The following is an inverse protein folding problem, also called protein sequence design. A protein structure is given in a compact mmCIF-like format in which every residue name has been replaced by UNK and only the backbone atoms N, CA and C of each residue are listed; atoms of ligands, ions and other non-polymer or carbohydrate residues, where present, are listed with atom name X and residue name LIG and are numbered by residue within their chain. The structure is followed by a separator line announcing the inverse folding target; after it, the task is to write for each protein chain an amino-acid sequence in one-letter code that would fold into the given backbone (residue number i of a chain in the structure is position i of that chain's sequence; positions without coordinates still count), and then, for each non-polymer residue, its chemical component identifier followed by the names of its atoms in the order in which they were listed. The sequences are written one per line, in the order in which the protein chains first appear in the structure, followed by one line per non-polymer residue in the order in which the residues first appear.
data_IF_366620164388
#
_entry.id   IF_366620164388
#
_cell.length_a   1.000
_cell.length_b   1.000
_cell.length_c   1.000
_cell.angle_alpha   90.00
_cell.angle_beta   90.00
_cell.angle_gamma   90.00
#
_symmetry.space_group_name_H-M   'P 1'
#
loop_
_entity.id
_entity.type
_entity.pdbx_description
1 polymer ?
#
# COMPACT_ATOMS: atom_id res chain seq x y z
N UNK A 1 15.05 7.35 15.24
CA UNK A 1 14.64 6.73 14.80
C UNK A 1 12.99 8.12 14.56
N UNK A 2 12.74 8.72 13.16
CA UNK A 2 11.81 9.85 12.71
C UNK A 2 10.56 9.07 12.64
N UNK A 3 9.60 9.83 12.81
CA UNK A 3 8.04 9.41 12.44
C UNK A 3 8.68 10.14 10.69
N UNK A 4 8.46 9.46 10.09
CA UNK A 4 8.36 9.49 8.47
C UNK A 4 6.85 9.36 7.59
N UNK A 5 6.42 10.65 7.00
CA UNK A 5 5.57 10.52 5.87
C UNK A 5 5.74 9.89 4.80
N UNK A 6 5.22 9.06 3.79
CA UNK A 6 5.73 9.04 2.99
C UNK A 6 4.20 9.17 1.85
N UNK A 7 4.07 10.26 0.72
CA UNK A 7 3.28 10.55 0.41
C UNK A 7 3.35 9.66 -1.10
N UNK A 8 2.37 9.32 -1.56
CA UNK A 8 1.96 8.88 -3.01
C UNK A 8 1.30 9.96 -3.63
N UNK A 9 2.16 10.19 -4.35
CA UNK A 9 1.36 11.34 -5.74
C UNK A 9 0.83 9.87 -6.78
N UNK A 10 -0.30 10.59 -7.36
CA UNK A 10 -0.82 9.98 -8.35
C UNK A 10 -0.09 10.94 -9.43
N UNK A 11 0.56 10.35 -10.42
CA UNK A 11 1.03 10.70 -11.52
C UNK A 11 0.39 11.50 -12.93
N UNK A 12 -0.96 10.90 -12.24
CA UNK A 12 -2.33 10.77 -13.39
C UNK A 12 -2.67 12.75 -13.35
N UNK A 13 -3.02 12.90 -12.34
CA UNK A 13 -4.07 13.81 -11.93
C UNK A 13 -3.37 15.31 -11.30
N UNK A 14 -1.78 14.90 -11.27
CA UNK A 14 -0.65 15.76 -10.58
C UNK A 14 -1.41 16.97 -9.40
N UNK A 15 -2.69 16.11 -8.72
CA UNK A 15 -3.40 16.98 -8.04
C UNK A 15 -2.84 16.15 -6.48
N UNK A 16 -2.90 17.25 -5.71
CA UNK A 16 -2.53 16.70 -4.32
C UNK A 16 -3.42 15.96 -3.36
N UNK A 17 -5.01 15.82 -3.72
CA UNK A 17 -5.76 15.41 -3.25
C UNK A 17 -5.38 13.95 -3.37
N UNK A 18 -4.13 13.21 -4.48
CA UNK A 18 -4.58 11.91 -4.74
C UNK A 18 -3.15 11.79 -3.50
N UNK A 19 -2.80 11.93 -2.86
CA UNK A 19 -1.67 11.26 -2.05
C UNK A 19 -1.70 10.71 -0.83
N UNK A 20 -1.57 9.69 -0.71
CA UNK A 20 -1.30 8.51 0.51
C UNK A 20 -0.65 9.00 1.18
N UNK A 21 -0.76 9.01 2.46
CA UNK A 21 0.26 9.25 3.72
C UNK A 21 0.38 7.68 4.67
N UNK A 22 1.66 7.01 4.34
CA UNK A 22 2.29 6.01 5.12
C UNK A 22 3.34 5.96 6.36
N UNK A 23 2.90 6.08 7.76
CA UNK A 23 3.77 6.19 8.33
C UNK A 23 4.62 4.84 8.72
N UNK A 24 6.05 5.53 8.52
CA UNK A 24 7.10 4.17 9.11
C UNK A 24 8.08 4.49 10.07
N UNK A 25 7.05 4.12 11.11
CA UNK A 25 7.96 4.09 12.50
C UNK A 25 8.60 3.01 12.90
N UNK A 26 9.73 2.77 13.77
CA UNK A 26 10.09 1.89 14.71
C UNK A 26 10.41 2.53 15.92
N UNK A 27 9.86 2.05 16.89
CA UNK A 27 10.10 2.56 18.03
C UNK A 27 10.67 1.98 18.35
N UNK A 28 11.63 2.42 20.36
CA UNK A 28 12.22 1.73 20.84
C UNK A 28 11.81 0.48 21.77
N UNK A 29 10.52 0.56 21.84
CA UNK A 29 9.85 -0.46 22.46
C UNK A 29 9.69 -2.08 21.51
N UNK A 30 9.55 -1.38 20.17
CA UNK A 30 9.66 -2.44 19.44
C UNK A 30 10.65 -3.33 18.78
N UNK A 31 11.68 -2.19 19.22
CA UNK A 31 13.31 -2.92 18.77
C UNK A 31 13.46 -3.85 19.99
N UNK A 32 12.97 -3.53 21.61
CA UNK A 32 13.01 -4.33 22.28
C UNK A 32 12.67 -5.73 22.57
N UNK A 33 11.49 -5.66 22.41
CA UNK A 33 10.82 -6.40 22.13
C UNK A 33 11.38 -7.84 20.56
N UNK A 34 11.73 -6.99 19.51
CA UNK A 34 12.19 -7.49 18.46
C UNK A 34 13.17 -8.54 19.12
N UNK A 35 14.27 -7.73 19.46
CA UNK A 35 15.38 -8.23 20.58
C UNK A 35 15.16 -9.49 21.55
N UNK A 36 14.26 -9.18 22.47
CA UNK A 36 14.10 -10.35 23.45
C UNK A 36 13.34 -11.65 22.46
N UNK A 37 12.54 -11.30 21.40
CA UNK A 37 11.17 -12.65 21.17
C UNK A 37 12.56 -12.93 19.88
N UNK A 38 13.93 -12.63 19.48
CA UNK A 38 14.65 -12.95 18.28
C UNK A 38 15.80 -14.02 19.48
N UNK A 39 15.95 -13.78 20.61
CA UNK A 39 16.59 -14.75 21.77
C UNK A 39 16.17 -16.45 21.79
N UNK A 40 16.98 -16.88 21.51
CA UNK A 40 16.30 -18.43 21.47
C UNK A 40 16.14 -19.31 22.98
N UNK A 41 15.09 -19.62 23.00
CA UNK A 41 14.51 -19.73 24.46
C UNK A 41 15.25 -21.00 25.35
N UNK A 42 16.20 -21.92 24.56
CA UNK A 42 16.81 -22.85 25.00
C UNK A 42 18.21 -21.92 26.38
N UNK A 43 18.55 -21.04 25.72
CA UNK A 43 19.42 -20.21 26.29
C UNK A 43 18.45 -18.99 27.62
N UNK A 44 17.47 -19.56 28.12
CA UNK A 44 16.61 -18.41 28.76
C UNK A 44 16.31 -19.50 30.07
N UNK A 45 16.04 -20.92 29.68
CA UNK A 45 16.11 -22.08 30.75
C UNK A 45 17.37 -22.39 31.63
N UNK A 46 18.17 -22.41 30.71
CA UNK A 46 19.59 -22.64 31.01
C UNK A 46 19.79 -21.61 32.80
N UNK A 47 19.74 -22.27 34.05
CA UNK A 47 19.06 -21.06 34.72
C UNK A 47 20.91 -20.88 35.51
N UNK A 48 21.96 -20.98 34.75
CA UNK A 48 23.05 -20.94 35.18
C UNK A 48 23.42 -19.00 35.17
N UNK A 49 23.79 -18.68 36.54
CA UNK A 49 24.40 -17.07 37.09
C UNK A 49 25.29 -16.79 36.41
N UNK A 50 26.37 -17.58 35.32
CA UNK A 50 27.32 -16.78 34.31
C UNK A 50 26.93 -16.34 33.07
N UNK A 51 25.53 -16.15 32.38
CA UNK A 51 24.91 -15.85 31.46
C UNK A 51 24.35 -14.84 30.91
N UNK A 52 24.87 -13.92 31.90
CA UNK A 52 24.06 -12.14 31.75
C UNK A 52 24.46 -11.44 30.38
N UNK A 53 25.78 -12.01 30.27
CA UNK A 53 26.20 -11.76 28.82
C UNK A 53 25.80 -12.28 27.36
N UNK A 54 25.44 -13.52 27.70
CA UNK A 54 24.77 -14.65 26.31
C UNK A 54 22.94 -13.97 26.47
N UNK A 55 22.68 -13.28 27.77
CA UNK A 55 20.88 -12.96 27.30
C UNK A 55 21.02 -11.39 26.63
N UNK A 56 22.28 -10.52 26.86
CA UNK A 56 22.30 -9.14 26.37
C UNK A 56 23.12 -9.25 24.86
N UNK A 57 23.52 -10.23 23.98
CA UNK A 57 23.82 -10.34 22.95
C UNK A 57 23.11 -11.61 21.87
N UNK A 58 23.25 -11.13 20.67
CA UNK A 58 22.23 -12.16 19.61
C UNK A 58 23.29 -12.46 18.65
N UNK A 59 23.26 -14.12 18.42
CA UNK A 59 23.89 -15.34 17.65
C UNK A 59 23.33 -14.69 16.27
N UNK A 60 24.13 -14.69 15.35
CA UNK A 60 23.93 -14.45 13.80
C UNK A 60 22.46 -14.29 13.06
N UNK A 61 21.84 -15.78 13.54
CA UNK A 61 20.15 -16.08 13.51
C UNK A 61 19.99 -15.50 13.95
N UNK A 62 19.63 -15.15 15.22
CA UNK A 62 18.95 -14.44 16.02
C UNK A 62 18.90 -12.69 15.57
N UNK A 63 19.96 -12.42 14.78
CA UNK A 63 20.39 -10.94 14.74
C UNK A 63 19.53 -10.64 13.03
N UNK A 64 19.49 -12.32 12.42
CA UNK A 64 18.99 -11.49 11.24
C UNK A 64 17.41 -11.87 11.58
N UNK A 65 17.16 -12.71 12.52
CA UNK A 65 15.01 -12.76 12.83
C UNK A 65 15.13 -11.18 13.72
N UNK A 66 15.80 -11.01 14.54
CA UNK A 66 15.46 -9.52 14.92
C UNK A 66 15.59 -8.35 13.78
N UNK A 67 16.32 -8.13 13.18
CA UNK A 67 16.43 -7.23 11.90
C UNK A 67 14.80 -7.22 10.95
N UNK A 68 14.33 -8.88 11.28
CA UNK A 68 13.02 -9.10 10.19
C UNK A 68 12.29 -8.58 10.75
N UNK A 69 11.83 -8.66 12.20
CA UNK A 69 10.87 -8.48 13.04
C UNK A 69 10.82 -7.23 13.21
N UNK A 70 12.17 -6.27 12.66
CA UNK A 70 12.30 -4.86 12.94
C UNK A 70 11.65 -3.99 11.81
N UNK A 71 12.03 -4.67 10.65
CA UNK A 71 11.47 -4.52 9.19
C UNK A 71 10.13 -5.12 9.21
N UNK A 72 8.75 -6.04 9.75
CA UNK A 72 8.02 -5.94 9.57
C UNK A 72 7.30 -4.78 10.62
N UNK A 73 7.50 -4.69 11.60
CA UNK A 73 6.95 -3.40 12.34
C UNK A 73 7.28 -1.82 11.91
N UNK A 74 8.11 -1.68 11.28
CA UNK A 74 8.43 -0.70 10.95
C UNK A 74 7.62 -0.28 9.66
N UNK A 75 7.00 -1.31 8.89
CA UNK A 75 6.29 -0.60 7.72
C UNK A 75 4.81 -1.22 7.64
N UNK A 76 4.37 -1.89 9.28
CA UNK A 76 3.66 -2.69 9.57
C UNK A 76 1.84 -1.86 8.91
N UNK A 77 2.27 -0.59 9.16
CA UNK A 77 1.14 0.18 8.43
C UNK A 77 0.75 0.46 7.32
N UNK A 78 2.03 0.14 6.50
CA UNK A 78 2.47 -0.02 4.75
C UNK A 78 1.68 -1.19 4.45
N UNK A 79 1.74 -2.29 5.21
CA UNK A 79 1.06 -3.89 4.76
C UNK A 79 -0.25 -3.66 4.60
N UNK A 80 -0.47 -3.13 5.81
CA UNK A 80 -2.04 -2.77 6.05
C UNK A 80 -2.52 -1.56 5.20
N UNK A 81 -2.28 -1.17 4.68
CA UNK A 81 -2.98 -0.02 3.26
C UNK A 81 -2.77 -0.32 2.31
N UNK A 82 -1.38 -1.43 1.82
CA UNK A 82 -1.16 -1.27 0.60
C UNK A 82 -0.90 -2.81 0.10
N UNK A 83 -1.98 -3.52 -0.37
CA UNK A 83 -2.31 -5.07 -0.35
C UNK A 83 -0.65 -5.23 -1.35
N UNK A 84 -0.28 -4.74 -1.84
CA UNK A 84 0.89 -4.87 -2.87
C UNK A 84 2.17 -4.59 -2.25
N UNK A 85 2.00 -4.15 -1.03
CA UNK A 85 3.92 -4.48 -0.15
C UNK A 85 3.45 -5.49 1.07
N UNK A 86 4.31 -6.35 0.17
CA UNK A 86 4.21 -7.57 1.27
C UNK A 86 5.12 -7.44 2.58
N UNK A 87 5.46 -8.55 3.49
CA UNK A 87 6.03 -8.69 4.26
C UNK A 87 7.77 -8.93 3.95
N UNK A 88 7.78 -9.59 2.40
CA UNK A 88 9.25 -9.41 1.47
C UNK A 88 9.72 -7.73 1.27
N UNK A 89 8.99 -7.20 1.14
CA UNK A 89 8.65 -5.83 0.80
C UNK A 89 9.36 -5.31 2.22
N UNK A 90 8.74 -5.34 3.39
CA UNK A 90 9.03 -4.84 4.60
C UNK A 90 10.28 -5.29 5.34
N UNK A 91 10.49 -6.44 4.88
CA UNK A 91 12.05 -6.89 5.34
C UNK A 91 13.48 -5.97 4.54
N UNK A 92 13.44 -6.19 3.85
CA UNK A 92 14.13 -5.73 2.09
C UNK A 92 14.08 -4.22 2.58
N UNK A 93 12.95 -3.62 3.25
CA UNK A 93 13.28 -1.99 2.76
C UNK A 93 13.95 -1.62 4.10
N UNK A 94 13.73 -2.65 5.32
CA UNK A 94 14.86 -2.33 6.12
C UNK A 94 15.95 -2.40 6.47
N UNK A 95 16.41 -3.45 5.17
CA UNK A 95 18.04 -3.90 5.28
C UNK A 95 18.71 -2.57 4.19
N UNK A 96 17.89 -2.59 3.51
CA UNK A 96 18.37 -1.53 2.32
C UNK A 96 18.52 0.06 3.18
N UNK A 97 17.68 0.37 4.20
CA UNK A 97 17.83 1.65 4.98
C UNK A 97 18.97 1.73 6.10
N UNK A 98 18.42 0.52 6.49
CA UNK A 98 19.99 -0.07 7.59
C UNK A 98 21.47 0.12 6.88
N UNK A 99 21.60 -0.58 5.64
CA UNK A 99 22.68 -0.63 5.19
C UNK A 99 22.80 1.27 4.45
N UNK A 100 21.91 1.97 4.56
CA UNK A 100 22.13 3.20 3.46
C UNK A 100 21.98 3.18 2.32
N UNK A 101 21.51 2.27 1.41
CA UNK A 101 21.14 2.13 0.32
C UNK A 101 20.08 2.89 -0.44
N UNK A 102 19.21 2.90 0.28
CA UNK A 102 17.63 3.32 0.14
C UNK A 102 17.01 3.84 1.57
N UNK A 103 16.48 5.17 0.74
CA UNK A 103 15.72 5.66 2.46
C UNK A 103 14.18 5.03 2.22
N UNK A 104 13.30 5.10 3.29
CA UNK A 104 12.02 4.56 3.48
C UNK A 104 11.04 5.27 2.69
N UNK A 105 11.31 6.69 2.05
CA UNK A 105 10.12 7.14 1.48
C UNK A 105 10.32 6.81 0.32
N UNK A 106 11.34 6.52 -0.36
CA UNK A 106 11.81 6.18 -1.76
C UNK A 106 11.69 4.87 -2.19
N UNK A 107 11.98 3.93 -0.85
CA UNK A 107 11.83 2.69 -0.82
C UNK A 107 10.14 2.52 -1.14
N UNK A 108 9.61 2.83 -0.19
CA UNK A 108 7.96 2.70 -0.08
C UNK A 108 7.16 3.23 -0.99
N UNK A 109 7.49 4.09 -1.71
CA UNK A 109 6.87 4.62 -3.11
C UNK A 109 7.25 4.02 -4.28
N UNK A 110 8.62 3.33 -4.79
CA UNK A 110 8.52 2.50 -5.58
C UNK A 110 8.23 1.26 -5.70
N UNK A 111 7.62 0.79 -4.15
CA UNK A 111 6.61 -0.49 -4.23
C UNK A 111 5.21 -0.44 -3.67
N UNK A 112 4.99 0.58 -3.64
CA UNK A 112 3.22 1.42 -3.17
C UNK A 112 3.06 1.47 -4.74
N UNK A 113 3.56 2.26 -5.83
CA UNK A 113 3.32 2.64 -6.48
C UNK A 113 2.90 1.78 -7.90
N UNK A 114 1.72 1.50 -7.95
CA UNK A 114 1.44 0.99 -8.99
C UNK A 114 1.16 1.59 -10.85
N UNK A 115 1.86 1.28 -11.31
CA UNK A 115 1.89 2.44 -12.59
C UNK A 115 0.27 1.52 -13.49
N UNK A 116 -0.50 2.27 -13.09
CA UNK A 116 -1.83 1.80 -13.62
C UNK A 116 -2.49 3.12 -14.93
N UNK A 117 -2.12 2.74 -16.22
CA UNK A 117 -2.78 3.66 -17.00
C UNK A 117 -3.86 4.22 -16.76
N UNK A 118 -4.39 5.42 -17.07
CA UNK A 118 -6.27 5.61 -16.80
C UNK A 118 -6.58 5.27 -18.05
N UNK A 119 -8.14 4.64 -17.76
CA UNK A 119 -8.75 4.08 -18.79
C UNK A 119 -9.32 4.79 -20.07
N UNK A 120 -9.09 5.33 -21.17
CA UNK A 120 -9.25 5.76 -22.34
C UNK A 120 -10.98 5.28 -22.52
N UNK A 121 -11.67 6.06 -21.69
CA UNK A 121 -12.98 5.98 -22.24
C UNK A 121 -13.85 6.62 -23.20
N UNK A 122 -12.69 7.81 -23.63
CA UNK A 122 -13.06 8.64 -24.62
C UNK A 122 -13.24 7.58 -26.32
N UNK A 123 -12.60 6.49 -26.06
CA UNK A 123 -12.22 5.55 -27.46
C UNK A 123 -12.95 4.50 -26.99
N UNK A 124 -13.68 4.33 -25.76
CA UNK A 124 -14.16 3.11 -25.29
C UNK A 124 -15.65 2.95 -26.43
N UNK A 125 -16.14 1.72 -26.73
CA UNK A 125 -17.22 0.84 -27.90
C UNK A 125 -18.34 1.15 -27.10
N UNK A 126 -19.52 1.20 -28.23
CA UNK A 126 -20.99 1.15 -27.44
C UNK A 126 -20.82 -0.32 -27.18
N UNK A 127 -21.81 -0.81 -26.02
CA UNK A 127 -22.02 -2.28 -25.51
C UNK A 127 -22.80 -2.60 -26.77
N UNK A 128 -22.84 -4.51 -27.06
CA UNK A 128 -24.11 -4.94 -27.76
C UNK A 128 -25.20 -4.16 -28.37
N UNK A 129 -25.80 -4.01 -28.98
CA UNK A 129 -27.06 -3.70 -28.67
C UNK A 129 -27.48 -2.48 -28.29
N UNK A 130 -26.45 -1.60 -27.58
CA UNK A 130 -26.13 -0.14 -27.45
C UNK A 130 -26.03 0.95 -28.90
N UNK A 131 -27.10 2.18 -28.88
CA UNK A 131 -26.83 2.63 -29.61
C UNK A 131 -26.14 3.62 -29.40
N UNK A 132 -25.39 4.26 -30.18
CA UNK A 132 -24.20 5.48 -30.57
C UNK A 132 -24.61 6.58 -29.95
N UNK A 133 -26.11 6.58 -29.66
CA UNK A 133 -26.29 8.14 -29.45
C UNK A 133 -26.09 7.34 -27.83
N UNK A 134 -27.13 6.53 -27.36
CA UNK A 134 -26.91 6.08 -25.85
C UNK A 134 -25.59 6.30 -25.30
N UNK A 135 -24.55 5.85 -25.88
CA UNK A 135 -23.30 5.29 -25.44
C UNK A 135 -22.87 6.55 -25.36
N UNK A 136 -22.94 7.81 -26.81
CA UNK A 136 -22.49 9.31 -26.20
C UNK A 136 -23.36 10.08 -25.07
N UNK A 137 -23.93 9.83 -24.78
CA UNK A 137 -24.48 9.89 -23.17
C UNK A 137 -24.47 9.56 -22.11
N UNK A 138 -24.29 8.85 -22.06
CA UNK A 138 -23.00 7.82 -21.31
C UNK A 138 -22.00 8.40 -20.80
N UNK A 139 -20.75 8.63 -22.20
CA UNK A 139 -19.49 9.43 -21.63
C UNK A 139 -19.67 10.57 -21.67
N UNK A 140 -20.94 11.96 -21.93
CA UNK A 140 -21.10 12.68 -21.43
C UNK A 140 -21.76 12.64 -19.23
N UNK A 141 -22.14 11.67 -19.29
CA UNK A 141 -22.25 11.36 -17.70
C UNK A 141 -20.84 11.33 -17.18
N UNK A 142 -20.22 9.99 -17.67
CA UNK A 142 -19.33 9.68 -17.08
C UNK A 142 -18.12 11.11 -17.13
N UNK A 143 -18.01 11.71 -17.97
CA UNK A 143 -17.37 13.07 -17.82
C UNK A 143 -17.43 13.79 -16.56
N UNK A 144 -18.61 13.56 -15.85
CA UNK A 144 -19.26 14.77 -14.87
C UNK A 144 -18.70 14.14 -13.21
N UNK A 145 -18.57 12.92 -13.59
CA UNK A 145 -18.22 12.10 -12.40
C UNK A 145 -16.90 11.97 -11.71
N UNK A 146 -16.64 13.24 -10.81
CA UNK A 146 -15.53 13.15 -9.77
C UNK A 146 -14.92 11.97 -9.37
N UNK A 147 -14.36 10.83 -10.36
CA UNK A 147 -13.66 9.31 -9.74
C UNK A 147 -12.07 9.84 -8.79
N UNK A 148 -11.88 10.86 -9.42
CA UNK A 148 -10.29 11.27 -9.32
C UNK A 148 -9.63 11.02 -8.12
N UNK A 149 -10.75 11.45 -6.63
CA UNK A 149 -10.64 11.43 -5.30
C UNK A 149 -10.74 9.84 -4.57
N UNK A 150 -11.25 8.58 -5.50
CA UNK A 150 -12.17 7.71 -4.95
C UNK A 150 -10.32 6.74 -4.69
N UNK A 151 -10.72 5.92 -3.60
CA UNK A 151 -9.78 5.16 -2.81
C UNK A 151 -9.61 4.27 -4.09
N UNK A 152 -8.38 3.92 -4.30
CA UNK A 152 -7.52 2.77 -5.60
C UNK A 152 -8.07 3.57 -6.77
N UNK A 153 -8.01 4.61 -6.87
CA UNK A 153 -8.37 5.19 -8.62
C UNK A 153 -6.62 5.41 -9.02
N UNK A 154 -6.28 4.69 -10.47
CA UNK A 154 -7.28 4.04 -11.43
C UNK A 154 -7.49 2.43 -11.41
N UNK A 155 -7.37 1.94 -10.40
CA UNK A 155 -7.11 0.53 -11.00
C UNK A 155 -8.51 -0.12 -10.92
N UNK A 156 -9.48 0.40 -10.36
CA UNK A 156 -10.71 -0.20 -10.71
C UNK A 156 -11.87 1.08 -11.92
N UNK A 157 -10.95 1.67 -12.54
CA UNK A 157 -11.43 2.78 -13.30
C UNK A 157 -12.31 1.94 -14.83
N UNK A 158 -11.98 0.60 -15.16
CA UNK A 158 -12.35 0.64 -16.58
C UNK A 158 -13.66 -0.59 -15.70
N UNK A 159 -13.48 -1.38 -15.24
CA UNK A 159 -14.38 -2.22 -14.63
C UNK A 159 -15.82 -1.56 -14.30
N UNK A 160 -15.61 -0.41 -13.18
CA UNK A 160 -16.91 0.41 -12.82
C UNK A 160 -17.05 1.03 -14.20
N UNK A 161 -16.36 1.94 -14.75
CA UNK A 161 -17.44 2.63 -16.06
C UNK A 161 -17.75 1.60 -16.62
N UNK A 162 -17.40 0.19 -17.05
CA UNK A 162 -18.42 -0.82 -18.17
C UNK A 162 -19.52 -1.30 -17.24
N UNK A 163 -19.24 -1.53 -15.90
CA UNK A 163 -20.59 -2.05 -14.94
C UNK A 163 -21.76 -0.59 -15.07
N UNK A 164 -20.99 0.42 -14.79
CA UNK A 164 -22.41 1.35 -14.84
C UNK A 164 -22.60 1.99 -16.14
N UNK A 165 -21.98 1.61 -17.68
CA UNK A 165 -22.64 1.88 -19.03
C UNK A 165 -23.51 0.70 -18.84
N UNK A 166 -23.19 -0.67 -18.60
CA UNK A 166 -23.80 -1.42 -19.07
C UNK A 166 -25.45 -1.74 -18.16
N UNK A 167 -25.50 -0.83 -17.10
CA UNK A 167 -26.68 -0.43 -16.06
C UNK A 167 -27.24 1.34 -16.14
N UNK A 168 -26.80 1.82 -17.43
CA UNK A 168 -26.82 3.42 -17.40
C UNK A 168 -28.57 3.35 -17.53
N UNK A 169 -29.50 2.88 -18.54
CA UNK A 169 -30.63 2.76 -18.31
C UNK A 169 -31.72 2.63 -16.87
N UNK A 170 -30.80 1.71 -16.25
CA UNK A 170 -31.77 1.03 -14.65
C UNK A 170 -31.22 2.45 -14.08
N UNK A 171 -30.39 3.49 -14.17
CA UNK A 171 -29.85 4.44 -13.36
C UNK A 171 -30.50 5.72 -13.77
N UNK A 172 -30.76 5.90 -15.13
CA UNK A 172 -31.28 7.10 -15.39
C UNK A 172 -32.77 6.81 -15.12
N UNK A 173 -33.45 5.71 -15.05
CA UNK A 173 -35.02 5.02 -15.01
C UNK A 173 -34.97 5.60 -13.03
N UNK A 174 -33.95 5.48 -12.64
CA UNK A 174 -34.11 5.85 -10.90
C UNK A 174 -34.64 6.49 -10.68
N UNK A 175 -33.81 7.62 -11.33
CA UNK A 175 -33.64 9.72 -10.92
C UNK A 175 -34.93 9.83 -11.56
N UNK A 176 -35.35 9.38 -12.62
CA UNK A 176 -36.24 10.06 -13.81
C UNK A 176 -37.30 10.88 -12.96
N UNK A 177 -37.76 10.27 -11.78
CA UNK A 177 -39.40 10.68 -10.81
C UNK A 177 -38.79 12.14 -10.08
N UNK A 178 -37.73 12.21 -10.14
CA UNK A 178 -37.19 13.75 -9.47
C UNK A 178 -36.23 14.47 -10.23
#
# INVERSE_FOLDING_TARGET
VGNMQVYRESEITGDERCKESYTCQLTMIQCKYAFLNSQKMEQMTAGDATNDDAMATLDEDEFIECCCRCGRDKYDEVVKQCPGFTLAHSIKGFFKNLLGEQGDEAYVRDHTYIPCPRYDWHNSKPLKGQSLAKHRKWLDVWQLIEVADMHYFPLWEQQVHDVMQARFDDLVSSFAPY
#
